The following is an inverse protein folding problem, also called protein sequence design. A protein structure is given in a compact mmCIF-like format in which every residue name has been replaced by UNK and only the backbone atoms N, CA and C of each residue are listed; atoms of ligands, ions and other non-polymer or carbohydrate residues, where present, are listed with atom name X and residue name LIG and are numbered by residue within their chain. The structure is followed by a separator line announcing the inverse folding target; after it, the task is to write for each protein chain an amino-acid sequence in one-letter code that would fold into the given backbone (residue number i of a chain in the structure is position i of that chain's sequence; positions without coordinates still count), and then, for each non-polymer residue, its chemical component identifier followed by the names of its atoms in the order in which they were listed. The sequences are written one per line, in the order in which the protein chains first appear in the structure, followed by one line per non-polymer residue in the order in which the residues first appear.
data_IF_261274573061
#
_entry.id   IF_261274573061
#
_cell.length_a   1.000
_cell.length_b   1.000
_cell.length_c   1.000
_cell.angle_alpha   90.00
_cell.angle_beta   90.00
_cell.angle_gamma   90.00
#
_symmetry.space_group_name_H-M   'P 1'
#
loop_
_entity.id
_entity.type
_entity.pdbx_description
1 polymer ?
#
# COMPACT_ATOMS: atom_id res chain seq x y z
N UNK A 1 -11.80 13.42 -3.58
CA UNK A 1 -11.80 12.95 -2.40
C UNK A 1 -10.68 11.29 -1.94
N UNK A 2 -10.16 11.08 -1.22
CA UNK A 2 -9.11 9.70 -1.25
C UNK A 2 -10.18 8.87 -0.49
N UNK A 3 -10.19 7.88 -0.85
CA UNK A 3 -10.85 6.41 -0.16
C UNK A 3 -9.87 5.44 -0.25
N UNK A 4 -9.04 4.78 -1.29
CA UNK A 4 -7.89 3.64 -1.48
C UNK A 4 -6.63 4.37 -1.00
N UNK A 5 -6.14 3.51 -0.14
CA UNK A 5 -4.58 3.13 -0.18
C UNK A 5 -4.34 1.93 -0.48
N UNK A 6 -3.40 1.92 -1.49
CA UNK A 6 -2.61 0.87 -2.09
C UNK A 6 -1.56 0.31 -1.68
N UNK A 7 -1.86 -0.96 -1.61
CA UNK A 7 -0.61 -2.11 -1.45
C UNK A 7 0.51 -1.92 -2.32
N UNK A 8 1.80 -1.94 -1.79
CA UNK A 8 2.93 -2.18 -2.72
C UNK A 8 2.83 -3.08 -4.09
N UNK A 9 2.09 -4.90 -3.42
CA UNK A 9 2.12 -5.28 -4.17
C UNK A 9 1.29 -5.07 -5.34
N UNK A 10 -0.17 -4.58 -4.92
CA UNK A 10 -0.86 -4.11 -6.21
C UNK A 10 -0.65 -2.92 -6.81
N UNK A 11 0.59 -2.00 -6.42
CA UNK A 11 1.36 -0.96 -7.39
C UNK A 11 1.83 -1.78 -8.42
N UNK A 12 2.90 -3.06 -7.82
CA UNK A 12 3.32 -3.65 -9.31
C UNK A 12 2.12 -3.89 -9.94
N UNK A 13 1.04 -4.95 -9.30
CA UNK A 13 0.23 -5.48 -10.47
C UNK A 13 -0.34 -4.26 -11.41
N UNK A 14 -0.46 -3.08 -11.34
CA UNK A 14 -0.81 -2.47 -12.02
C UNK A 14 0.01 -1.65 -12.85
N UNK A 15 1.51 -1.66 -12.73
CA UNK A 15 2.59 -1.59 -13.32
C UNK A 15 2.80 -2.36 -14.24
N UNK A 16 1.97 -3.79 -14.08
CA UNK A 16 2.67 -4.57 -14.58
C UNK A 16 1.88 -4.50 -15.75
N UNK A 17 0.58 -4.31 -15.36
CA UNK A 17 -0.86 -4.08 -16.37
C UNK A 17 -1.57 -6.01 -16.24
N UNK A 18 -0.91 -7.18 -15.23
CA UNK A 18 -1.43 -8.00 -14.71
C UNK A 18 -1.28 -8.23 -13.48
N UNK A 19 -2.67 -8.93 -13.21
CA UNK A 19 -3.70 -9.30 -13.72
C UNK A 19 -4.70 -7.97 -14.30
N UNK A 20 -5.65 -8.25 -15.26
CA UNK A 20 -6.21 -7.30 -16.07
C UNK A 20 -7.02 -6.52 -15.19
N UNK A 21 -7.57 -7.03 -14.16
CA UNK A 21 -8.19 -6.52 -13.50
C UNK A 21 -8.22 -5.66 -12.10
N UNK A 22 -6.67 -5.63 -11.73
CA UNK A 22 -6.21 -4.59 -10.81
C UNK A 22 -6.16 -3.11 -12.22
N UNK A 23 -5.81 -3.20 -13.15
CA UNK A 23 -5.75 -2.29 -13.88
C UNK A 23 -6.87 -1.56 -13.90
N UNK A 24 -7.97 -2.87 -14.43
CA UNK A 24 -9.32 -1.92 -14.50
C UNK A 24 -9.87 -1.24 -13.68
N UNK A 25 -10.08 -1.75 -12.05
CA UNK A 25 -10.56 -1.15 -10.60
C UNK A 25 -9.52 0.37 -10.55
N UNK A 26 -8.16 0.14 -11.05
CA UNK A 26 -7.30 1.49 -10.87
C UNK A 26 -7.58 2.17 -11.96
N UNK A 27 -8.03 2.13 -12.95
CA UNK A 27 -8.66 3.05 -13.72
C UNK A 27 -9.91 3.69 -13.42
N UNK A 28 -10.72 3.06 -13.21
CA UNK A 28 -11.92 3.13 -12.56
C UNK A 28 -12.10 4.33 -10.93
N UNK A 29 -11.46 4.13 -10.24
CA UNK A 29 -10.86 4.72 -9.37
C UNK A 29 -9.86 5.71 -9.28
N UNK A 30 -9.73 6.51 -10.48
CA UNK A 30 -9.14 7.49 -10.45
C UNK A 30 -9.20 8.49 -9.93
N UNK A 31 -8.49 9.49 -9.03
CA UNK A 31 -8.69 10.63 -8.42
C UNK A 31 -9.19 10.50 -6.83
N UNK A 32 -9.29 8.86 -6.69
CA UNK A 32 -9.31 8.51 -5.43
C UNK A 32 -8.63 7.63 -4.77
N UNK A 33 -7.64 7.84 -5.01
CA UNK A 33 -6.24 6.66 -4.12
C UNK A 33 -5.08 7.39 -4.10
N UNK A 34 -4.54 6.71 -3.02
CA UNK A 34 -3.22 7.10 -2.39
C UNK A 34 -1.91 5.83 -2.14
N UNK A 35 -0.85 6.35 -2.26
CA UNK A 35 0.18 5.41 -1.86
C UNK A 35 0.50 6.32 -0.55
N UNK A 36 0.80 4.83 0.41
CA UNK A 36 1.88 5.68 1.34
C UNK A 36 3.42 5.79 1.05
N UNK A 37 3.90 7.20 1.67
CA UNK A 37 5.12 7.40 1.47
C UNK A 37 6.15 6.11 1.55
N UNK A 38 5.46 5.22 2.79
CA UNK A 38 6.74 3.43 2.78
C UNK A 38 6.11 2.65 1.62
N UNK A 39 5.54 2.76 0.64
CA UNK A 39 5.46 2.26 -0.64
C UNK A 39 5.69 3.28 -1.45
N UNK A 40 5.98 3.90 -1.68
CA UNK A 40 7.10 4.92 -1.86
C UNK A 40 8.64 4.23 -2.22
N UNK A 41 8.85 4.23 -0.57
CA UNK A 41 10.29 4.14 -0.67
C UNK A 41 10.81 2.74 -0.47
N UNK A 42 9.76 1.43 -0.98
CA UNK A 42 9.63 -0.01 -1.24
C UNK A 42 9.38 0.45 -2.90
N UNK A 43 9.06 0.95 -3.30
CA UNK A 43 9.09 0.99 -5.25
C UNK A 43 10.78 1.75 -5.13
N UNK A 44 10.76 2.82 -4.79
CA UNK A 44 12.37 3.41 -5.40
C UNK A 44 13.38 2.10 -5.09
N UNK A 45 13.92 1.41 -4.05
CA UNK A 45 14.28 0.57 -3.66
C UNK A 45 14.16 0.02 -4.48
N UNK A 46 12.99 -1.15 -4.83
CA UNK A 46 13.35 -1.98 -6.18
C UNK A 46 13.54 -1.91 -7.49
N UNK A 47 13.30 -0.36 -7.83
CA UNK A 47 13.74 0.51 -9.11
C UNK A 47 15.27 0.55 -8.69
N UNK A 48 16.01 1.37 -8.25
CA UNK A 48 17.36 1.47 -7.14
C UNK A 48 18.25 0.14 -7.54
N UNK A 49 17.65 -0.75 -7.12
CA UNK A 49 18.54 -2.11 -7.34
C UNK A 49 18.64 -3.06 -9.25
N UNK A 50 17.54 -2.18 -9.53
CA UNK A 50 17.13 -2.80 -10.78
C UNK A 50 18.48 -2.57 -11.80
N UNK A 51 18.64 -3.80 -12.73
CA UNK A 51 19.40 -3.71 -13.69
C UNK A 51 19.60 -2.36 -15.03
N UNK A 52 18.14 -2.16 -14.46
CA UNK A 52 18.11 -0.97 -15.70
C UNK A 52 17.59 0.13 -14.80
N UNK A 53 17.94 0.55 -13.15
CA UNK A 53 17.64 1.76 -12.80
C UNK A 53 17.14 2.94 -13.03
N UNK A 54 17.90 3.51 -14.62
CA UNK A 54 16.79 4.79 -14.98
C UNK A 54 15.46 4.73 -15.66
N UNK A 55 14.99 3.87 -15.88
CA UNK A 55 14.41 3.17 -16.45
C UNK A 55 13.48 3.17 -15.42
N UNK A 56 13.36 2.32 -14.46
CA UNK A 56 12.38 1.71 -13.31
C UNK A 56 12.27 2.89 -12.46
N UNK A 57 13.10 3.64 -12.28
CA UNK A 57 12.61 4.81 -12.02
C UNK A 57 11.79 5.69 -12.38
N UNK A 58 11.90 6.37 -13.69
CA UNK A 58 11.01 6.51 -14.71
C UNK A 58 9.78 6.13 -14.29
N UNK A 59 9.69 4.54 -14.42
CA UNK A 59 8.23 4.21 -14.05
C UNK A 59 7.52 4.51 -13.10
N UNK A 60 8.38 3.97 -11.80
CA UNK A 60 7.70 5.05 -10.32
C UNK A 60 7.03 6.01 -10.35
N UNK A 61 7.86 7.66 -11.07
CA UNK A 61 8.12 8.49 -11.03
C UNK A 61 6.47 8.68 -12.02
N UNK A 62 5.90 8.36 -13.46
CA UNK A 62 5.37 8.20 -13.72
C UNK A 62 4.07 7.90 -12.96
N UNK A 63 4.24 6.55 -12.72
CA UNK A 63 3.04 5.65 -11.38
C UNK A 63 2.68 7.06 -10.52
N UNK A 64 3.22 7.59 -9.45
CA UNK A 64 3.18 8.25 -8.53
C UNK A 64 2.56 9.62 -9.26
N UNK A 65 2.86 10.04 -9.86
CA UNK A 65 1.79 10.98 -10.55
C UNK A 65 1.08 11.08 -10.97
N UNK A 66 0.27 9.87 -11.18
CA UNK A 66 -1.42 9.57 -11.20
C UNK A 66 -2.37 9.18 -10.21
N UNK A 67 -2.04 9.52 -8.65
CA UNK A 67 -2.66 9.31 -7.35
C UNK A 67 -1.66 10.20 -6.36
N UNK A 68 -1.82 9.88 -5.47
CA UNK A 68 -1.48 10.82 -4.21
C UNK A 68 0.09 9.79 -3.60
N UNK A 69 0.73 10.92 -3.21
CA UNK A 69 1.64 10.38 -1.81
C UNK A 69 1.96 10.62 -0.82
N UNK A 70 0.81 10.18 0.30
CA UNK A 70 0.75 10.42 1.40
C UNK A 70 1.59 10.17 2.37
N UNK A 71 2.32 11.16 3.28
CA UNK A 71 3.02 11.33 4.14
C UNK A 71 2.92 10.64 5.56
N UNK A 72 3.59 9.52 5.70
CA UNK A 72 3.47 8.65 7.10
C UNK A 72 4.03 10.09 7.95
N UNK A 73 3.24 9.71 8.95
CA UNK A 73 3.59 10.88 9.76
C UNK A 73 3.07 10.51 11.43
N UNK A 74 3.00 11.44 12.81
CA UNK A 74 2.99 10.71 13.82
C UNK A 74 1.49 9.96 14.04
N UNK A 75 0.49 10.39 13.53
CA UNK A 75 -1.24 9.03 13.32
C UNK A 75 -0.69 8.16 13.17
N UNK A 76 0.07 8.05 12.12
CA UNK A 76 0.00 6.49 11.62
C UNK A 76 1.03 6.13 12.73
N UNK A 77 2.09 6.77 12.92
CA UNK A 77 3.02 5.89 14.05
C UNK A 77 2.08 5.64 15.06
N UNK A 78 1.43 6.57 15.67
CA UNK A 78 0.58 6.07 16.82
C UNK A 78 -0.42 4.31 16.79
N UNK A 79 -1.13 4.38 14.97
CA UNK A 79 -1.71 3.25 14.83
C UNK A 79 -0.38 2.17 14.65
N UNK A 80 0.55 2.18 14.36
CA UNK A 80 1.35 1.68 14.17
C UNK A 80 2.08 0.74 15.68
N UNK A 81 1.91 1.48 16.73
CA UNK A 81 2.63 1.20 17.63
C UNK A 81 1.20 0.02 18.46
N UNK A 82 0.07 1.04 18.46
CA UNK A 82 -1.08 -0.41 19.06
C UNK A 82 -1.21 -1.64 17.87
N UNK A 83 -1.27 -1.67 16.79
CA UNK A 83 -1.08 -2.52 15.58
C UNK A 83 -0.50 -3.72 16.48
N UNK A 84 0.68 -2.79 15.88
CA UNK A 84 2.08 -4.18 16.41
C UNK A 84 1.85 -4.80 18.09
N UNK A 85 1.41 -3.96 18.59
CA UNK A 85 1.38 -4.64 20.45
C UNK A 85 0.33 -5.75 20.41
N UNK A 86 -0.56 -5.21 19.27
CA UNK A 86 -1.74 -6.20 19.36
C UNK A 86 -1.80 -7.23 18.91
N UNK A 87 -0.87 -7.43 17.65
CA UNK A 87 -0.46 -9.00 16.55
C UNK A 87 0.38 -9.49 17.72
N UNK A 88 1.84 -8.58 18.43
CA UNK A 88 2.22 -9.66 19.05
C UNK A 88 1.85 -9.89 20.05
N UNK A 89 0.45 -9.45 21.03
CA UNK A 89 -0.02 -10.14 22.18
C UNK A 89 -0.68 -11.26 21.75
N UNK A 90 -1.08 -11.47 20.49
CA UNK A 90 -1.87 -12.82 20.24
C UNK A 90 -1.49 -13.39 19.10
N UNK A 91 0.08 -13.33 19.11
CA UNK A 91 0.78 -14.07 18.33
C UNK A 91 0.72 -14.16 17.09
N UNK A 92 0.42 -13.23 16.52
CA UNK A 92 -0.23 -13.01 14.97
C UNK A 92 0.65 -12.23 14.52
N UNK A 93 2.05 -12.43 14.19
CA UNK A 93 2.66 -11.39 13.99
C UNK A 93 2.95 -11.13 12.08
N UNK A 94 3.13 -9.93 11.45
CA UNK A 94 2.87 -9.90 9.78
C UNK A 94 4.23 -8.91 9.71
N UNK A 95 4.71 -8.73 8.26
CA UNK A 95 5.78 -8.07 8.26
C UNK A 95 6.30 -6.67 8.70
N UNK A 96 6.88 -5.98 9.37
CA UNK A 96 7.20 -4.69 9.82
C UNK A 96 6.77 -3.71 8.44
N UNK A 97 6.84 -3.74 7.49
CA UNK A 97 6.23 -2.99 6.21
C UNK A 97 4.70 -2.34 6.08
N UNK A 98 4.34 -3.83 6.39
CA UNK A 98 2.82 -4.24 6.39
C UNK A 98 2.27 -3.78 7.19
N UNK A 99 3.20 -3.66 8.60
CA UNK A 99 2.12 -3.22 9.42
C UNK A 99 1.89 -1.44 9.21
N UNK A 100 3.10 -1.09 9.22
CA UNK A 100 3.25 0.34 8.73
C UNK A 100 2.12 0.99 7.60
N UNK A 101 1.96 -0.25 6.74
CA UNK A 101 0.87 0.32 5.69
C UNK A 101 -0.44 0.22 6.11
N UNK A 102 -0.77 -0.70 6.97
CA UNK A 102 -1.94 -0.83 7.66
C UNK A 102 -2.19 0.48 8.50
N UNK A 103 -1.12 0.51 9.26
CA UNK A 103 -1.28 1.78 10.32
C UNK A 103 -1.58 3.02 9.61
N UNK A 104 -1.45 3.50 8.20
CA UNK A 104 -1.27 4.54 7.65
C UNK A 104 -2.68 4.40 7.29
N UNK A 105 -3.24 3.42 6.38
CA UNK A 105 -4.61 3.15 6.22
C UNK A 105 -5.72 3.84 7.05
N UNK A 106 -5.35 2.92 8.11
CA UNK A 106 -6.04 2.82 9.13
C UNK A 106 -5.92 4.53 10.19
N UNK A 107 -5.01 4.59 10.06
CA UNK A 107 -5.15 6.20 10.42
C UNK A 107 -5.76 7.09 9.71
N UNK A 108 -5.97 7.30 8.59
CA UNK A 108 -6.92 8.01 7.70
C UNK A 108 -8.09 7.30 7.12
N UNK A 109 -8.74 6.53 7.98
CA UNK A 109 -10.01 5.92 7.81
C UNK A 109 -9.92 5.93 6.02
N UNK A 110 -8.64 5.17 5.18
CA UNK A 110 -8.72 4.41 3.99
C UNK A 110 -8.96 3.09 3.71
N UNK A 111 -9.32 2.82 3.03
CA UNK A 111 -9.71 1.02 2.40
C UNK A 111 -7.99 0.87 2.00
N UNK A 112 -7.74 0.06 2.74
CA UNK A 112 -6.58 -0.71 2.60
C UNK A 112 -6.54 -1.78 1.09
N UNK A 113 -6.45 -1.46 -0.04
CA UNK A 113 -6.27 -2.48 -1.53
C UNK A 113 -5.07 -3.25 -1.55
N UNK A 114 -5.12 -4.71 -1.21
CA UNK A 114 -4.32 -5.42 -0.88
C UNK A 114 -4.94 -7.02 -1.56
N UNK A 115 -4.22 -7.82 -1.91
CA UNK A 115 -4.14 -8.92 -2.54
C UNK A 115 -3.88 -10.30 -1.14
N UNK A 116 -3.31 -9.88 -0.24
CA UNK A 116 -2.45 -10.36 1.10
C UNK A 116 -3.59 -9.91 2.03
N UNK A 117 -4.83 -10.42 1.85
CA UNK A 117 -6.15 -10.44 2.87
C UNK A 117 -5.97 -11.07 4.05
N UNK A 118 -5.24 -12.11 4.26
CA UNK A 118 -5.78 -13.07 4.85
C UNK A 118 -4.26 -12.59 5.60
N UNK A 119 -3.13 -11.53 5.89
CA UNK A 119 -2.10 -11.33 6.58
C UNK A 119 -3.05 -10.33 7.40
N UNK A 120 -3.40 -9.42 6.71
CA UNK A 120 -3.95 -7.89 7.26
C UNK A 120 -5.51 -8.03 7.86
N UNK A 121 -6.11 -9.43 7.95
CA UNK A 121 -7.60 -9.35 8.51
C UNK A 121 -7.10 -9.96 9.63
N UNK A 122 -5.99 -9.53 10.24
CA UNK A 122 -5.60 -9.81 11.49
C UNK A 122 -5.36 -8.50 12.60
N UNK A 123 -5.14 -7.27 11.42
CA UNK A 123 -5.40 -5.68 12.20
C UNK A 123 -6.81 -5.24 11.94
N UNK A 124 -7.06 -5.17 13.55
CA UNK A 124 -8.96 -4.85 14.29
C UNK A 124 -8.44 -3.42 13.60
N UNK A 125 -10.21 -3.17 12.67
CA UNK A 125 -10.36 -2.18 12.48
C UNK A 125 -10.17 -1.67 11.14
N UNK A 126 -9.09 -2.72 10.45
CA UNK A 126 -8.83 -2.08 9.19
C UNK A 126 -9.88 -2.65 7.78
N UNK A 127 -10.65 -1.80 7.09
CA UNK A 127 -11.35 -2.00 5.92
C UNK A 127 -9.85 -2.45 4.92
N UNK A 128 -10.46 -3.50 4.22
CA UNK A 128 -9.82 -4.09 3.37
C UNK A 128 -10.21 -4.42 1.57
N UNK A 129 -9.81 -4.18 0.91
CA UNK A 129 -10.67 -4.60 -0.39
C UNK A 129 -9.45 -4.97 -1.28
N UNK A 130 -9.96 -6.56 -2.19
CA UNK A 130 -8.76 -6.89 -2.87
C UNK A 130 -8.92 -6.42 -4.69
N UNK A 131 -8.69 -6.18 -5.41
CA UNK A 131 -8.25 -5.65 -6.64
C UNK A 131 -8.18 -6.96 -8.05
N UNK A 132 -7.79 -7.85 -7.53
CA UNK A 132 -6.85 -8.71 -8.05
C UNK A 132 -7.49 -10.42 -7.87
N UNK A 133 -8.30 -11.02 -7.43
CA UNK A 133 -9.74 -11.75 -6.85
C UNK A 133 -10.36 -11.76 -7.76
#
# INVERSE_FOLDING_TARGET
MIKYLLDTNIVIYVIKRKPLNALQHFNTHAGHMAVSSITLAELLHGAEKSNASAQALAVVEDFCSRLEVLPYGPKAAQHYGSIRASLEKFGQPIGVNDIHIAAHARSEGLVLVTNNLREFERVPALQLENWVA
#
